data_IF_648970526735
#
_entry.id   IF_648970526735
#
_cell.length_a   1.000
_cell.length_b   1.000
_cell.length_c   1.000
_cell.angle_alpha   90.00
_cell.angle_beta   90.00
_cell.angle_gamma   90.00
#
_symmetry.space_group_name_H-M   'P 1'
#
loop_
_entity.id
_entity.type
_entity.pdbx_description
1 polymer ?
#
# COMPACT_ATOMS: atom_id res chain seq x y z
N UNK A 1 1.27 -9.96 11.97
CA UNK A 1 1.89 -10.71 12.33
C UNK A 1 2.80 -11.13 13.52
N UNK A 2 3.41 -12.36 14.06
CA UNK A 2 4.12 -12.28 15.18
C UNK A 2 5.52 -12.09 14.96
N UNK A 3 6.06 -11.57 15.89
CA UNK A 3 7.88 -10.99 15.79
C UNK A 3 8.39 -12.24 15.19
N UNK A 4 9.31 -11.85 14.20
CA UNK A 4 10.15 -12.66 13.57
C UNK A 4 9.45 -13.43 12.67
N UNK A 5 8.30 -13.32 12.23
CA UNK A 5 7.64 -14.00 11.35
C UNK A 5 7.75 -13.40 9.82
N UNK A 6 7.39 -14.25 8.92
CA UNK A 6 6.47 -13.09 7.80
C UNK A 6 5.25 -13.43 7.23
N UNK A 7 4.82 -12.17 7.16
CA UNK A 7 3.04 -12.14 7.33
C UNK A 7 2.94 -11.30 6.03
N UNK A 8 1.47 -11.73 5.38
CA UNK A 8 1.06 -11.97 3.97
C UNK A 8 -0.17 -10.83 4.49
N UNK A 9 0.10 -9.47 3.07
CA UNK A 9 -1.37 -8.65 3.00
C UNK A 9 -1.80 -9.89 1.77
N UNK A 10 -3.23 -9.71 1.96
CA UNK A 10 -4.17 -10.41 1.65
C UNK A 10 -5.40 -9.27 0.36
N UNK A 11 -5.08 -9.25 -1.03
CA UNK A 11 -5.63 -8.09 -1.51
C UNK A 11 -6.97 -8.65 -2.49
N UNK A 12 -8.13 -8.97 -1.85
CA UNK A 12 -9.45 -9.38 -3.09
C UNK A 12 -9.89 -8.68 -3.57
N UNK A 13 -8.68 -8.16 -4.82
CA UNK A 13 -9.56 -7.33 -6.31
C UNK A 13 -10.58 -8.11 -7.01
N UNK A 14 -11.78 -7.18 -7.07
CA UNK A 14 -12.38 -7.62 -7.79
C UNK A 14 -12.82 -7.00 -9.26
N UNK A 15 -13.04 -7.11 -10.33
CA UNK A 15 -13.25 -6.06 -11.49
C UNK A 15 -14.16 -5.27 -12.16
N UNK A 16 -15.06 -5.22 -10.74
CA UNK A 16 -16.63 -4.45 -11.05
C UNK A 16 -16.61 -4.17 -9.08
N UNK A 17 -15.91 -4.44 -8.85
CA UNK A 17 -15.91 -4.23 -7.00
C UNK A 17 -17.23 -4.32 -6.35
N UNK A 18 -17.37 -5.67 -6.69
CA UNK A 18 -18.54 -6.29 -6.37
C UNK A 18 -18.56 -6.65 -4.82
N UNK A 19 -18.95 -6.13 -4.30
CA UNK A 19 -19.38 -6.71 -2.15
C UNK A 19 -18.95 -7.94 -1.98
N UNK A 20 -19.85 -8.66 -2.97
CA UNK A 20 -19.98 -10.40 -2.32
C UNK A 20 -19.04 -11.09 -3.03
N UNK A 21 -18.66 -10.84 -4.39
CA UNK A 21 -17.10 -11.16 -5.09
C UNK A 21 -15.80 -11.19 -4.03
N UNK A 22 -15.81 -9.91 -3.33
CA UNK A 22 -14.67 -9.18 -2.78
C UNK A 22 -14.89 -10.29 -1.28
N UNK A 23 -15.59 -10.06 -1.19
CA UNK A 23 -16.05 -11.02 0.22
C UNK A 23 -15.98 -12.74 0.16
N UNK A 24 -16.46 -13.12 -0.85
CA UNK A 24 -15.30 -14.61 -1.20
C UNK A 24 -14.37 -14.51 -1.63
N UNK A 25 -13.38 -13.96 -1.92
CA UNK A 25 -12.10 -13.86 -2.22
C UNK A 25 -11.55 -13.43 -0.78
N UNK A 26 -11.88 -12.87 -0.08
CA UNK A 26 -11.35 -12.42 1.20
C UNK A 26 -11.21 -13.63 2.19
N UNK A 27 -12.62 -14.66 2.04
CA UNK A 27 -13.24 -15.72 2.98
C UNK A 27 -11.96 -16.87 2.54
N UNK A 28 -11.95 -16.87 1.66
CA UNK A 28 -11.23 -17.92 0.55
C UNK A 28 -9.72 -18.00 1.12
N UNK A 29 -8.99 -16.37 1.00
CA UNK A 29 -7.26 -16.21 1.89
C UNK A 29 -7.33 -15.95 2.75
N UNK A 30 -8.40 -16.18 3.91
CA UNK A 30 -8.40 -16.23 5.29
C UNK A 30 -8.20 -17.51 5.19
N UNK A 31 -8.75 -18.50 4.73
CA UNK A 31 -8.97 -19.83 5.08
C UNK A 31 -7.46 -20.45 4.62
N UNK A 32 -6.52 -19.90 3.46
CA UNK A 32 -5.07 -20.33 3.45
C UNK A 32 -4.10 -19.68 4.70
N UNK A 33 -4.85 -18.67 5.45
CA UNK A 33 -3.87 -18.31 6.27
C UNK A 33 -3.36 -16.67 6.22
N UNK A 34 -3.99 -16.20 4.81
CA UNK A 34 -3.26 -15.18 3.98
C UNK A 34 -4.07 -13.79 4.75
N UNK A 35 -3.40 -12.69 4.84
CA UNK A 35 -4.39 -11.21 5.47
C UNK A 35 -3.73 -11.18 7.10
N UNK A 36 -2.49 -11.67 7.80
CA UNK A 36 -2.56 -11.84 8.95
C UNK A 36 -1.48 -10.38 9.33
N UNK A 37 -1.02 -9.61 8.46
CA UNK A 37 -0.15 -8.45 8.03
C UNK A 37 -1.73 -6.73 7.73
N UNK A 38 -2.43 -7.90 6.29
CA UNK A 38 -3.24 -6.50 5.95
C UNK A 38 -4.21 -6.80 5.57
N UNK A 39 -6.01 -6.36 5.23
CA UNK A 39 -6.36 -6.77 4.21
C UNK A 39 -6.55 -5.58 3.54
N UNK A 40 -5.91 -5.81 2.31
CA UNK A 40 -6.50 -4.41 1.96
C UNK A 40 -6.74 -4.57 -0.07
N UNK A 41 -7.38 -3.66 -0.50
CA UNK A 41 -8.13 -3.37 -1.89
C UNK A 41 -7.61 -2.56 -2.80
N UNK A 42 -6.87 -2.96 -4.06
CA UNK A 42 -7.38 -2.12 -4.96
C UNK A 42 -8.79 -1.78 -5.69
N UNK A 43 -9.59 -0.52 -5.56
CA UNK A 43 -11.02 -0.17 -5.85
C UNK A 43 -10.92 0.16 -7.23
N UNK A 44 -11.43 -0.53 -8.13
CA UNK A 44 -11.88 0.36 -9.62
C UNK A 44 -12.78 1.41 -9.28
N UNK A 45 -13.37 1.71 -8.58
CA UNK A 45 -13.84 3.00 -8.25
C UNK A 45 -13.02 3.63 -7.45
N UNK A 46 -13.17 4.80 -7.01
CA UNK A 46 -12.26 5.30 -6.16
C UNK A 46 -13.36 6.55 -5.53
N UNK A 47 -14.45 6.35 -5.33
CA UNK A 47 -15.35 7.25 -4.78
C UNK A 47 -15.38 6.61 -3.56
N UNK A 48 -15.57 8.10 -2.77
CA UNK A 48 -15.72 7.88 -1.18
C UNK A 48 -16.85 6.69 -0.76
N UNK A 49 -17.84 6.64 -1.49
CA UNK A 49 -19.06 5.48 -1.16
C UNK A 49 -18.50 4.78 -1.47
N UNK A 50 -17.13 3.78 -2.57
CA UNK A 50 -17.26 2.52 -2.79
C UNK A 50 -16.05 2.46 -1.82
N UNK A 51 -15.12 3.26 -1.14
CA UNK A 51 -13.96 2.94 -0.04
C UNK A 51 -14.70 2.82 0.85
N UNK A 52 -15.91 3.53 1.14
CA UNK A 52 -16.85 2.64 2.61
C UNK A 52 -17.66 2.22 2.85
N UNK A 53 -17.65 1.67 1.30
CA UNK A 53 -18.52 0.37 1.58
C UNK A 53 -17.52 -1.19 1.49
N UNK A 54 -16.37 -1.30 1.39
CA UNK A 54 -15.87 -1.88 1.25
C UNK A 54 -14.34 -1.68 2.35
N UNK A 55 -14.72 -0.97 3.42
CA UNK A 55 -14.09 -0.68 4.38
C UNK A 55 -14.92 -1.35 5.73
N UNK A 56 -16.38 -0.74 5.54
CA UNK A 56 -17.18 -1.66 5.74
C UNK A 56 -17.57 -2.55 6.40
N UNK A 57 -16.94 -3.84 4.50
CA UNK A 57 -17.10 -5.13 5.20
C UNK A 57 -16.16 -5.43 5.71
N UNK A 58 -14.86 -5.04 5.37
CA UNK A 58 -13.49 -5.57 6.17
C UNK A 58 -14.31 -5.76 7.73
N UNK A 59 -13.95 -4.21 7.91
CA UNK A 59 -14.71 -4.02 9.43
C UNK A 59 -15.60 -5.06 10.26
N UNK A 60 -16.52 -5.05 9.44
CA UNK A 60 -17.21 -6.70 9.52
C UNK A 60 -17.02 -8.19 9.87
N UNK A 61 -16.16 -8.15 8.79
CA UNK A 61 -15.42 -9.66 8.98
C UNK A 61 -14.45 -10.02 9.63
N UNK A 62 -13.75 -8.97 10.37
CA UNK A 62 -12.50 -9.21 11.12
C UNK A 62 -13.17 -8.63 12.27
N UNK A 63 -14.47 -7.55 13.27
CA UNK A 63 -14.58 -7.87 13.82
C UNK A 63 -15.37 -9.23 14.36
N UNK A 64 -16.13 -10.23 13.50
CA UNK A 64 -16.69 -11.11 13.55
C UNK A 64 -16.35 -12.45 13.76
N UNK A 65 -14.79 -12.42 13.75
CA UNK A 65 -13.91 -13.42 14.23
C UNK A 65 -12.82 -12.93 14.46
N UNK A 66 -12.92 -11.80 14.98
CA UNK A 66 -11.56 -11.66 16.04
C UNK A 66 -10.00 -11.44 15.32
N UNK A 67 -10.51 -10.89 13.65
CA UNK A 67 -9.01 -11.83 13.07
C UNK A 67 -7.48 -9.85 13.52
N UNK A 68 -6.87 -10.60 13.99
CA UNK A 68 -5.79 -9.87 14.33
C UNK A 68 -4.95 -9.00 13.08
N UNK A 69 -5.73 -8.35 12.33
CA UNK A 69 -5.12 -7.95 10.84
C UNK A 69 -5.38 -6.34 11.11
N UNK A 70 -5.03 -5.25 9.92
CA UNK A 70 -5.28 -4.29 9.57
C UNK A 70 -6.16 -4.19 8.69
N UNK A 71 -6.90 -3.41 8.31
CA UNK A 71 -7.65 -3.07 7.01
C UNK A 71 -7.33 -1.66 6.31
N UNK A 72 -7.24 -1.77 5.09
CA UNK A 72 -7.13 -0.46 4.31
C UNK A 72 -7.86 -0.45 2.91
N UNK A 73 -7.41 0.74 2.23
CA UNK A 73 -7.95 0.56 0.97
C UNK A 73 -7.44 0.91 -0.06
N UNK A 74 -6.85 0.74 -1.09
CA UNK A 74 -5.18 1.48 -1.94
C UNK A 74 -5.83 2.40 -3.10
N UNK A 75 -6.89 3.37 -2.04
CA UNK A 75 -7.55 4.84 -3.47
C UNK A 75 -6.24 5.78 -2.85
N UNK A 76 -6.97 7.32 -4.02
CA UNK A 76 -5.96 8.45 -3.20
C UNK A 76 -5.98 8.98 -1.98
N UNK A 77 -5.50 9.18 -1.55
CA UNK A 77 -5.25 9.64 -0.33
C UNK A 77 -6.08 10.47 0.55
N UNK A 78 -6.52 11.35 -0.59
CA UNK A 78 -7.44 12.58 -0.63
C UNK A 78 -9.47 11.92 0.01
N UNK A 79 -9.23 10.72 -1.28
CA UNK A 79 -10.85 9.92 -1.29
C UNK A 79 -10.39 9.20 0.66
N UNK A 80 -9.57 8.17 0.48
CA UNK A 80 -9.74 7.94 2.10
C UNK A 80 -9.57 8.90 3.10
N UNK A 81 -9.06 9.99 3.27
CA UNK A 81 -9.30 11.14 4.37
C UNK A 81 -11.11 11.26 4.12
N UNK A 82 -11.15 11.83 3.30
CA UNK A 82 -12.65 12.24 3.28
C UNK A 82 -13.88 10.81 3.41
N UNK A 83 -13.04 10.16 3.60
CA UNK A 83 -14.07 8.67 3.53
C UNK A 83 -13.73 8.32 5.21
N UNK A 84 -12.75 8.59 5.90
CA UNK A 84 -12.70 8.89 7.47
C UNK A 84 -13.20 9.23 8.12
N UNK A 85 -13.38 10.83 7.78
CA UNK A 85 -14.37 11.81 7.89
C UNK A 85 -15.87 11.35 8.03
N UNK A 86 -16.17 10.91 7.30
CA UNK A 86 -18.00 10.28 7.34
C UNK A 86 -17.52 9.03 8.17
N UNK A 87 -16.60 8.60 8.73
CA UNK A 87 -17.10 7.43 10.19
C UNK A 87 -16.50 6.19 9.54
N UNK A 88 -15.62 6.55 8.12
CA UNK A 88 -15.16 4.67 7.58
C UNK A 88 -14.36 4.23 8.53
N UNK A 89 -14.50 2.95 8.63
CA UNK A 89 -13.22 2.26 9.55
C UNK A 89 -12.61 2.05 8.97
N UNK A 90 -11.02 2.99 9.22
CA UNK A 90 -9.72 2.65 8.84
C UNK A 90 -8.64 2.43 9.60
N UNK A 91 -8.25 1.41 9.30
CA UNK A 91 -6.91 1.11 10.53
C UNK A 91 -5.55 1.74 9.61
N UNK A 92 -5.72 1.75 8.37
CA UNK A 92 -4.04 2.30 7.63
C UNK A 92 -4.64 3.17 6.49
N UNK A 93 -3.96 4.46 6.26
CA UNK A 93 -4.33 5.21 4.94
C UNK A 93 -3.10 4.81 4.01
N UNK A 94 -3.39 4.54 2.71
CA UNK A 94 -2.84 4.18 1.92
C UNK A 94 -2.44 5.42 0.86
N UNK A 95 -1.10 5.44 0.13
CA UNK A 95 -0.76 6.32 -1.10
C UNK A 95 0.69 5.63 -1.47
N UNK A 96 0.54 5.85 -2.35
CA UNK A 96 1.52 5.52 -3.35
C UNK A 96 2.46 6.64 -3.37
N UNK A 97 3.67 6.29 -3.17
CA UNK A 97 4.61 7.98 -3.28
C UNK A 97 6.13 7.58 -4.22
N UNK A 98 6.59 8.53 -4.43
CA UNK A 98 7.81 8.90 -5.25
C UNK A 98 8.88 9.15 -4.87
N UNK A 99 9.89 8.73 -5.21
CA UNK A 99 11.63 9.38 -4.91
C UNK A 99 11.73 10.85 -5.47
N UNK A 100 11.14 11.15 -6.48
CA UNK A 100 11.32 12.44 -6.80
C UNK A 100 9.77 13.59 -6.36
N UNK A 101 10.22 15.16 -6.52
CA UNK A 101 9.22 15.24 -6.28
C UNK A 101 8.32 15.52 -7.25
N UNK A 102 8.66 15.43 -8.70
CA UNK A 102 7.64 15.42 -10.33
C UNK A 102 7.10 14.44 -9.90
N UNK A 103 7.58 13.28 -9.09
CA UNK A 103 6.35 12.32 -9.33
C UNK A 103 5.61 12.25 -8.24
N UNK A 104 5.72 12.72 -7.21
CA UNK A 104 4.69 12.79 -5.96
C UNK A 104 3.79 13.83 -6.51
N UNK A 105 4.61 15.38 -7.11
CA UNK A 105 3.18 16.25 -7.94
C UNK A 105 2.34 15.04 -8.73
N UNK A 106 2.77 14.52 -9.66
CA UNK A 106 2.26 13.95 -10.59
C UNK A 106 0.85 13.04 -9.90
N UNK A 107 1.52 11.95 -8.87
CA UNK A 107 0.33 11.73 -7.78
C UNK A 107 -1.13 12.70 -7.30
N UNK A 108 -0.41 13.92 -7.33
CA UNK A 108 -1.37 14.70 -6.53
C UNK A 108 -0.92 14.88 -5.23
N UNK A 109 0.20 14.88 -4.76
CA UNK A 109 0.65 14.98 -3.48
C UNK A 109 1.82 15.62 -2.65
N UNK A 110 1.68 15.66 -1.59
CA UNK A 110 3.03 16.19 -0.86
C UNK A 110 3.17 16.25 0.65
N UNK A 111 4.42 16.48 1.41
CA UNK A 111 4.48 16.07 2.62
C UNK A 111 3.53 16.40 3.63
N UNK A 112 2.92 17.60 3.11
CA UNK A 112 2.01 18.10 3.80
C UNK A 112 0.77 17.83 3.82
N UNK A 113 0.03 16.87 2.80
CA UNK A 113 -0.96 16.72 2.49
C UNK A 113 -0.78 15.14 3.15
N UNK A 114 0.02 14.47 3.32
CA UNK A 114 0.70 13.01 3.78
C UNK A 114 0.17 13.31 5.78
N UNK A 115 1.34 14.57 6.15
CA UNK A 115 1.49 14.67 7.14
C UNK A 115 -0.39 14.84 8.06
N UNK A 116 -1.17 15.31 7.08
CA UNK A 116 -2.37 15.66 7.48
C UNK A 116 -3.66 14.58 7.48
N UNK A 117 -2.92 13.75 6.50
CA UNK A 117 -3.77 12.27 6.30
C UNK A 117 -3.69 11.50 7.65
N UNK A 118 -1.73 11.14 8.27
CA UNK A 118 -1.20 10.81 8.93
C UNK A 118 -2.25 11.29 10.45
N UNK A 119 -2.17 12.51 10.50
CA UNK A 119 -2.98 12.99 11.64
C UNK A 119 -4.71 12.73 11.68
N UNK A 120 -5.03 12.80 11.15
CA UNK A 120 -6.55 13.02 10.52
C UNK A 120 -6.64 11.39 10.92
N UNK A 121 -5.88 10.15 10.62
CA UNK A 121 -6.05 8.35 10.78
C UNK A 121 -5.62 8.18 12.14
N UNK A 122 -4.38 8.98 12.78
CA UNK A 122 -4.49 9.03 14.12
C UNK A 122 -5.63 9.67 15.22
N UNK A 123 -6.01 10.75 14.76
CA UNK A 123 -7.09 11.11 15.36
C UNK A 123 -8.52 10.19 15.56
N UNK A 124 -9.04 9.93 13.99
CA UNK A 124 -10.36 9.55 13.60
C UNK A 124 -10.39 7.71 13.35
N UNK A 125 -9.64 7.57 12.81
CA UNK A 125 -9.05 6.28 12.14
C UNK A 125 -9.18 5.09 14.00
N UNK A 126 -9.29 4.07 13.04
CA UNK A 126 -9.27 2.63 14.15
C UNK A 126 -8.13 1.49 14.61
N UNK A 127 -6.89 2.38 13.75
CA UNK A 127 -5.30 1.77 14.65
C UNK A 127 -5.40 1.86 15.66
N UNK A 128 -5.14 0.90 16.37
CA UNK A 128 -4.81 0.99 18.01
C UNK A 128 -3.19 1.26 18.50
N UNK A 129 -2.27 1.42 17.25
CA UNK A 129 -0.97 1.65 17.09
C UNK A 129 -0.37 3.25 16.37
N UNK A 130 0.63 3.26 16.69
CA UNK A 130 1.36 4.78 16.30
C UNK A 130 1.38 5.04 14.78
N UNK A 131 1.36 3.67 13.77
CA UNK A 131 1.53 3.35 12.55
C UNK A 131 0.12 3.32 11.64
N UNK A 132 0.15 4.24 11.34
CA UNK A 132 -1.35 4.49 10.58
C UNK A 132 -1.29 4.81 8.71
N UNK A 133 0.07 4.75 8.18
CA UNK A 133 0.47 5.02 7.32
C UNK A 133 0.65 3.41 6.63
N UNK A 134 0.19 3.39 5.05
CA UNK A 134 0.68 2.14 4.33
C UNK A 134 1.29 2.86 3.27
N UNK A 135 2.21 2.81 2.58
CA UNK A 135 2.93 3.32 1.55
C UNK A 135 3.42 2.08 0.79
N UNK A 136 3.08 2.06 -0.90
CA UNK A 136 3.85 1.60 -2.02
C UNK A 136 4.20 2.65 -2.64
N UNK A 137 5.94 2.31 -3.16
CA UNK A 137 7.05 2.59 -3.54
C UNK A 137 6.51 2.58 -5.25
N UNK A 138 6.64 3.73 -6.02
CA UNK A 138 6.48 4.55 -7.32
C UNK A 138 7.42 4.20 -8.34
N UNK A 139 8.74 3.97 -8.12
CA UNK A 139 9.92 3.52 -9.10
C UNK A 139 9.37 3.21 -10.24
N UNK A 140 8.65 2.22 -10.64
CA UNK A 140 8.37 2.07 -12.12
C UNK A 140 7.77 3.06 -12.82
N UNK A 141 6.62 3.97 -12.27
CA UNK A 141 5.53 4.91 -12.89
C UNK A 141 6.80 5.97 -12.94
N UNK A 142 7.75 6.37 -12.05
CA UNK A 142 8.78 7.57 -12.16
C UNK A 142 9.87 7.12 -13.26
N UNK A 143 9.98 6.18 -13.92
CA UNK A 143 11.11 5.46 -14.96
C UNK A 143 10.47 5.44 -15.91
N UNK A 144 8.98 5.12 -16.25
CA UNK A 144 8.37 4.91 -17.47
C UNK A 144 7.52 6.62 -17.56
N UNK A 145 7.63 7.51 -16.55
CA UNK A 145 7.35 9.29 -17.02
C UNK A 145 8.42 10.32 -16.95
N UNK A 146 9.51 9.51 -16.78
CA UNK A 146 10.85 10.49 -17.18
C UNK A 146 10.77 11.36 -15.71
N UNK A 147 10.00 10.68 -14.60
CA UNK A 147 10.32 11.49 -13.50
C UNK A 147 11.33 11.16 -12.69
N UNK A 148 11.97 10.54 -13.13
CA UNK A 148 13.02 9.81 -12.69
C UNK A 148 14.82 10.42 -12.48
N UNK A 149 15.00 11.75 -13.65
CA UNK A 149 16.15 12.94 -14.04
C UNK A 149 17.18 11.95 -14.10
N UNK A 150 17.28 10.39 -14.88
CA UNK A 150 18.35 9.87 -14.76
C UNK A 150 18.84 9.28 -13.90
N UNK A 151 18.50 9.39 -12.54
CA UNK A 151 18.51 8.52 -11.40
C UNK A 151 18.24 6.67 -12.29
N UNK A 152 18.94 5.64 -11.33
CA UNK A 152 18.62 4.54 -11.31
C UNK A 152 17.02 4.35 -9.96
N UNK A 153 16.58 2.91 -10.52
CA UNK A 153 15.36 2.41 -9.77
C UNK A 153 15.79 2.25 -8.46
N UNK A 154 17.15 1.84 -7.88
CA UNK A 154 17.49 1.76 -6.49
C UNK A 154 17.71 3.38 -5.53
N UNK A 155 18.44 4.05 -6.31
CA UNK A 155 18.22 5.40 -5.80
C UNK A 155 17.09 5.64 -5.25
N UNK A 156 15.86 5.98 -7.00
CA UNK A 156 14.66 6.23 -7.03
C UNK A 156 14.01 5.48 -5.23
N UNK A 157 14.07 3.94 -4.89
CA UNK A 157 13.42 3.78 -4.30
C UNK A 157 13.75 3.97 -2.83
N UNK A 158 15.27 4.37 -2.70
CA UNK A 158 15.85 4.39 -1.55
C UNK A 158 15.40 5.89 -1.11
N UNK A 159 14.86 6.93 -1.84
CA UNK A 159 13.94 8.43 -2.02
C UNK A 159 13.00 8.07 -1.56
N UNK A 160 12.02 7.30 -2.01
CA UNK A 160 10.64 6.81 -1.82
C UNK A 160 10.99 6.31 0.04
N UNK A 161 12.01 5.02 0.24
CA UNK A 161 11.81 4.91 1.96
C UNK A 161 12.16 6.18 2.60
N UNK A 162 13.58 6.85 2.39
CA UNK A 162 13.63 8.31 3.23
C UNK A 162 12.40 9.10 3.26
N UNK A 163 11.18 9.39 1.82
CA UNK A 163 10.41 10.27 2.20
C UNK A 163 9.33 9.42 3.38
N UNK A 164 8.83 8.12 3.22
CA UNK A 164 8.50 7.55 3.78
C UNK A 164 8.55 7.34 5.36
N UNK A 165 10.11 6.95 5.50
CA UNK A 165 10.61 7.54 7.06
C UNK A 165 10.22 8.50 7.80
N UNK A 166 9.73 9.88 7.19
CA UNK A 166 9.32 10.68 8.35
C UNK A 166 7.67 10.60 8.63
N UNK A 167 7.40 9.83 8.15
CA UNK A 167 5.73 9.37 8.81
C UNK A 167 5.49 8.26 9.69
N UNK A 168 6.51 7.78 9.79
CA UNK A 168 6.68 6.19 10.48
C UNK A 168 5.47 5.00 10.13
N UNK A 169 5.67 4.99 8.90
CA UNK A 169 4.57 4.05 8.13
C UNK A 169 4.97 2.53 9.01
N UNK A 170 3.58 1.84 8.89
CA UNK A 170 3.33 0.52 9.63
C UNK A 170 4.03 -0.51 8.34
N UNK A 171 4.25 -0.01 7.04
CA UNK A 171 4.48 -0.63 6.34
C UNK A 171 4.56 0.14 4.77
N UNK A 172 6.11 -0.31 4.32
CA UNK A 172 6.49 0.28 3.02
C UNK A 172 6.69 -0.73 2.03
N UNK A 173 5.74 -0.87 1.19
CA UNK A 173 5.93 -1.93 -0.02
C UNK A 173 6.33 -1.52 -1.12
N UNK A 174 7.52 -2.75 -1.41
CA UNK A 174 8.04 -2.51 -2.56
C UNK A 174 7.10 -2.83 -3.73
N UNK A 175 6.99 -2.44 -4.75
CA UNK A 175 6.73 -2.84 -6.00
C UNK A 175 7.38 -3.00 -7.11
N UNK A 176 8.10 -4.30 -7.40
CA UNK A 176 9.51 -4.61 -8.16
C UNK A 176 8.62 -5.16 -9.64
N UNK A 177 8.99 -4.50 -10.82
CA UNK A 177 8.88 -5.22 -12.13
C UNK A 177 7.73 -4.28 -12.67
N UNK A 178 6.74 -2.95 -11.72
CA UNK A 178 5.67 -2.35 -12.51
C UNK A 178 6.70 -1.37 -13.28
N UNK A 179 7.41 -1.58 -14.14
CA UNK A 179 7.78 -0.35 -14.94
C UNK A 179 7.11 0.21 -16.25
N UNK A 180 5.91 -0.67 -16.12
CA UNK A 180 5.26 -0.30 -17.87
C UNK A 180 5.65 -1.18 -18.66
N UNK A 181 4.70 -1.58 -20.15
CA UNK A 181 4.92 -2.13 -21.09
C UNK A 181 6.80 -2.19 -22.04
N UNK A 182 6.89 -1.31 -21.31
CA UNK A 182 8.65 -1.06 -22.05
C UNK A 182 9.70 -1.28 -21.76
N UNK A 183 9.34 -2.00 -20.25
CA UNK A 183 10.11 -2.85 -19.73
C UNK A 183 10.22 -3.83 -19.71
N UNK A 184 11.31 -5.07 -20.08
CA UNK A 184 10.74 -6.91 -19.94
C UNK A 184 12.20 -7.01 -19.08
N UNK A 185 11.35 -7.76 -17.76
CA UNK A 185 12.62 -8.23 -17.34
C UNK A 185 12.20 -9.82 -17.05
N UNK A 186 13.40 -10.41 -17.31
CA UNK A 186 13.39 -11.98 -16.92
C UNK A 186 13.48 -11.79 -15.59
N UNK A 187 13.59 -13.31 -15.21
CA UNK A 187 13.02 -13.57 -13.66
C UNK A 187 14.20 -13.51 -12.97
N UNK A 188 15.82 -13.26 -13.31
CA UNK A 188 16.99 -12.88 -12.75
C UNK A 188 16.88 -11.88 -12.36
N UNK A 189 16.61 -10.46 -13.31
CA UNK A 189 16.40 -9.33 -12.95
C UNK A 189 15.10 -8.72 -12.21
N UNK A 190 14.23 -9.17 -11.98
CA UNK A 190 12.75 -9.49 -11.27
C UNK A 190 13.48 -9.71 -10.11
N UNK A 191 14.34 -10.78 -9.61
CA UNK A 191 14.82 -11.14 -8.44
C UNK A 191 15.74 -10.01 -8.25
N UNK A 192 16.64 -9.92 -9.05
CA UNK A 192 17.95 -8.73 -8.64
C UNK A 192 17.08 -7.65 -8.09
N UNK A 193 16.26 -6.76 -8.93
CA UNK A 193 15.87 -5.34 -8.57
C UNK A 193 14.76 -5.81 -6.81
N UNK A 194 13.85 -6.61 -7.11
CA UNK A 194 13.64 -6.96 -5.97
C UNK A 194 14.39 -7.20 -4.43
N UNK A 195 15.94 -7.87 -4.65
CA UNK A 195 16.79 -7.91 -3.39
C UNK A 195 17.12 -6.43 -3.38
N UNK A 196 17.29 -5.91 -4.54
CA UNK A 196 18.19 -4.30 -4.29
C UNK A 196 17.57 -3.58 -3.25
N UNK A 197 15.83 -3.39 -3.79
CA UNK A 197 14.59 -2.48 -3.51
C UNK A 197 14.39 -3.09 -1.72
N UNK A 198 14.63 -4.35 -1.36
CA UNK A 198 14.43 -5.03 -0.36
C UNK A 198 16.35 -4.64 0.74
N UNK A 199 16.66 -4.54 0.22
CA UNK A 199 17.70 -4.10 0.72
C UNK A 199 17.95 -2.69 0.97
N UNK A 200 17.51 -1.85 0.17
CA UNK A 200 17.20 -0.14 0.71
C UNK A 200 16.09 -0.29 1.84
N UNK A 201 15.26 -1.05 1.92
CA UNK A 201 14.50 -1.15 3.08
C UNK A 201 14.81 -1.34 4.53
N UNK A 202 15.88 -2.43 3.79
CA UNK A 202 16.18 -3.12 5.42
C UNK A 202 17.49 -1.64 5.90
N UNK A 203 17.79 -1.12 5.08
CA UNK A 203 19.22 0.03 5.76
C UNK A 203 18.12 1.08 6.13
N UNK A 204 16.96 1.30 6.11
CA UNK A 204 16.29 1.88 6.48
C UNK A 204 15.73 2.11 7.85
N UNK A 205 15.82 0.85 7.95
CA UNK A 205 14.70 -0.10 9.42
C UNK A 205 13.47 -0.22 9.49
N UNK A 206 12.62 0.43 8.43
CA UNK A 206 11.32 0.48 8.28
C UNK A 206 10.82 -0.87 7.69
N UNK A 207 9.44 -1.40 8.43
CA UNK A 207 9.16 -2.71 7.84
C UNK A 207 8.69 -2.19 6.75
N UNK A 208 8.67 -3.42 5.79
CA UNK A 208 8.83 -3.19 4.74
C UNK A 208 8.16 -4.90 3.32
N UNK A 209 7.13 -4.82 2.88
CA UNK A 209 7.09 -5.67 2.02
C UNK A 209 7.45 -5.87 0.26
N UNK A 210 7.16 -6.59 -0.43
CA UNK A 210 7.31 -6.62 -1.54
C UNK A 210 6.13 -7.21 -2.69
N UNK A 211 5.81 -6.78 -3.73
CA UNK A 211 5.21 -7.50 -4.56
C UNK A 211 6.21 -7.42 -5.47
N UNK A 212 6.20 -9.01 -6.55
CA UNK A 212 6.33 -8.65 -7.64
C UNK A 212 5.19 -8.66 -9.06
N UNK A 213 5.77 -8.10 -9.64
CA UNK A 213 4.20 -8.27 -10.75
C UNK A 213 4.59 -9.31 -12.20
N UNK A 214 5.18 -9.98 -11.94
CA UNK A 214 5.80 -10.77 -12.60
C UNK A 214 6.08 -12.22 -12.71
N UNK A 215 4.96 -13.02 -11.87
CA UNK A 215 5.12 -14.02 -11.89
C UNK A 215 4.29 -15.17 -13.27
N UNK A 216 5.40 -15.58 -14.23
CA UNK A 216 5.34 -16.54 -14.74
C UNK A 216 6.02 -17.92 -14.41
#
# INVERSE_FOLDING_TARGET
GLPGTLSCRLQPNHPTDDPDGIMASLLEGLTFGAGDAVLGLNPVDDSVESVRRVLDRFQEIKSRWDIPTQICVLAHVTTQMEAVRKGAPCDLIFQSIAGSQKGNEAFGLDGKLIEEARQLALREGNATGPNVMYFETGQGSELSSEAHHGADQVVMEARCYGFAKRFQPFLVNTVVGFIGPEYLYNSKQVIRAGLEDHFMGKLTGIPMGCDACYTN
#
